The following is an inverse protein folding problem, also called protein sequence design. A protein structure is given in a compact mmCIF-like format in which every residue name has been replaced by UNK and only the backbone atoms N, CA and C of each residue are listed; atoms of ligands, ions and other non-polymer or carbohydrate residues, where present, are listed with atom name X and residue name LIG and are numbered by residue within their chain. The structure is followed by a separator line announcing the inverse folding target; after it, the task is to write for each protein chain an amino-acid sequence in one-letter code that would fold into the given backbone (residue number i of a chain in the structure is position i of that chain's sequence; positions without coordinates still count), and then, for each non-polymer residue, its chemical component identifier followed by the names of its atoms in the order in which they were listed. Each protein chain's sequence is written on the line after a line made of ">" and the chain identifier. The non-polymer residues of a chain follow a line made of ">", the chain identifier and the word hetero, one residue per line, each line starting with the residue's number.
data_IF_801107731428
#
_entry.id   IF_801107731428
#
_cell.length_a   1.000
_cell.length_b   1.000
_cell.length_c   1.000
_cell.angle_alpha   90.00
_cell.angle_beta   90.00
_cell.angle_gamma   90.00
#
_symmetry.space_group_name_H-M   'P 1'
#
loop_
_entity.id
_entity.type
_entity.pdbx_description
1 polymer ?
#
# COMPACT_ATOMS: atom_id res chain seq x y z
N UNK A 1 -30.47 -41.27 12.35
CA UNK A 1 -29.11 -41.27 11.67
C UNK A 1 -29.28 -40.99 10.44
N UNK A 2 -30.30 -41.43 8.91
CA UNK A 2 -29.80 -40.42 8.02
C UNK A 2 -30.05 -39.04 7.18
N UNK A 3 -30.55 -38.26 8.46
CA UNK A 3 -29.83 -36.85 8.73
C UNK A 3 -29.00 -36.32 9.23
N UNK A 4 -28.15 -37.25 10.09
CA UNK A 4 -26.64 -36.56 10.49
C UNK A 4 -25.65 -37.01 9.02
N UNK A 5 -25.96 -38.14 8.14
CA UNK A 5 -24.77 -38.42 7.28
C UNK A 5 -25.04 -37.63 5.88
N UNK A 6 -26.42 -36.91 6.26
CA UNK A 6 -26.29 -35.83 4.64
C UNK A 6 -24.79 -34.89 5.23
N UNK A 7 -25.69 -34.41 6.52
CA UNK A 7 -24.97 -33.29 7.26
C UNK A 7 -23.25 -33.07 7.10
N UNK A 8 -22.44 -34.35 7.06
CA UNK A 8 -21.53 -34.74 6.99
C UNK A 8 -21.10 -34.99 5.55
N UNK A 9 -21.80 -35.74 4.44
CA UNK A 9 -21.49 -35.37 2.96
C UNK A 9 -21.45 -34.20 2.42
N UNK A 10 -22.73 -32.97 3.08
CA UNK A 10 -22.47 -31.63 2.60
C UNK A 10 -20.89 -30.82 3.01
N UNK A 11 -21.02 -31.31 3.84
CA UNK A 11 -19.36 -31.15 4.75
C UNK A 11 -18.03 -31.18 3.95
N UNK A 12 -17.98 -32.38 3.47
CA UNK A 12 -16.85 -32.74 2.58
C UNK A 12 -17.35 -31.79 0.87
N UNK A 13 -18.22 -31.66 0.60
CA UNK A 13 -18.00 -31.34 -0.16
C UNK A 13 -17.60 -30.08 -0.54
N UNK A 14 -17.40 -28.92 0.71
CA UNK A 14 -16.86 -27.63 1.14
C UNK A 14 -15.41 -27.45 0.80
N UNK A 15 -14.62 -28.57 0.87
CA UNK A 15 -13.31 -28.61 1.08
C UNK A 15 -12.38 -28.51 -0.10
N UNK A 16 -13.45 -29.30 -1.40
CA UNK A 16 -12.90 -28.82 -2.66
C UNK A 16 -13.21 -27.48 -3.07
N UNK A 17 -12.75 -26.44 -2.47
CA UNK A 17 -12.08 -25.10 -3.42
C UNK A 17 -11.32 -25.78 -4.64
N UNK A 18 -12.05 -25.75 -5.90
CA UNK A 18 -11.05 -26.23 -6.83
C UNK A 18 -9.48 -25.14 -7.57
N UNK A 19 -8.52 -26.26 -6.32
CA UNK A 19 -7.48 -25.89 -7.22
C UNK A 19 -7.14 -26.27 -8.23
N UNK A 20 -7.86 -25.97 -9.47
CA UNK A 20 -7.81 -26.63 -10.67
C UNK A 20 -5.83 -27.27 -11.54
N UNK A 21 -5.21 -27.68 -11.00
CA UNK A 21 -3.88 -27.97 -11.53
C UNK A 21 -2.63 -28.30 -10.36
N UNK A 22 -2.90 -28.04 -9.07
CA UNK A 22 -2.19 -27.97 -8.07
C UNK A 22 -2.02 -29.64 -7.41
N UNK A 23 -1.05 -30.06 -7.20
CA UNK A 23 -0.59 -31.35 -6.68
C UNK A 23 -0.67 -31.02 -5.55
N UNK A 24 -0.13 -30.03 -4.69
CA UNK A 24 -0.18 -29.83 -3.41
C UNK A 24 0.41 -28.18 -3.10
N UNK A 25 0.12 -27.95 -1.97
CA UNK A 25 0.39 -26.30 -1.23
C UNK A 25 0.52 -26.16 -0.50
N UNK A 26 2.19 -25.98 0.65
CA UNK A 26 2.58 -25.90 2.02
C UNK A 26 2.91 -24.52 1.78
N UNK A 27 2.81 -24.10 2.93
CA UNK A 27 2.79 -22.59 3.60
C UNK A 27 3.71 -22.80 4.93
N UNK A 28 4.40 -21.51 4.67
CA UNK A 28 5.07 -21.38 6.21
C UNK A 28 5.96 -22.41 6.51
N UNK A 29 5.72 -22.76 8.10
CA UNK A 29 6.41 -23.92 8.53
C UNK A 29 6.46 -25.34 8.09
N UNK A 30 5.18 -25.45 7.40
CA UNK A 30 4.44 -26.34 6.65
C UNK A 30 5.27 -26.75 5.57
N UNK A 31 6.57 -25.94 5.26
CA UNK A 31 7.49 -25.95 3.78
C UNK A 31 8.91 -26.67 4.70
N UNK A 32 9.28 -28.01 4.14
CA UNK A 32 10.59 -28.43 4.06
C UNK A 32 11.78 -27.58 4.74
N UNK A 33 12.07 -27.52 5.47
CA UNK A 33 13.65 -26.73 6.53
C UNK A 33 14.69 -26.26 5.09
N UNK A 34 14.52 -27.88 4.45
CA UNK A 34 15.97 -27.61 3.62
C UNK A 34 15.60 -26.85 2.67
N UNK A 35 14.63 -26.59 2.31
CA UNK A 35 13.99 -26.14 0.79
C UNK A 35 14.36 -24.22 1.14
N UNK A 36 13.60 -24.34 2.53
CA UNK A 36 13.50 -22.72 3.27
C UNK A 36 14.57 -21.68 3.24
N UNK A 37 15.98 -22.70 3.51
CA UNK A 37 17.40 -22.30 3.27
C UNK A 37 17.45 -21.87 1.65
N UNK A 38 17.39 -22.94 0.99
CA UNK A 38 17.72 -23.02 -0.37
C UNK A 38 17.47 -21.50 -1.01
N UNK A 39 15.90 -21.49 -0.57
CA UNK A 39 15.42 -20.14 -1.24
C UNK A 39 15.71 -18.51 -0.51
N UNK A 40 16.34 -19.17 0.80
CA UNK A 40 16.83 -17.90 2.10
C UNK A 40 18.12 -17.28 1.23
N UNK A 41 18.74 -18.52 0.47
CA UNK A 41 19.77 -17.96 0.06
C UNK A 41 20.01 -16.82 -1.46
N UNK A 42 18.64 -17.32 -2.04
CA UNK A 42 18.36 -16.72 -3.16
C UNK A 42 17.76 -15.17 -3.03
N UNK A 43 16.91 -15.12 -1.51
CA UNK A 43 16.43 -14.04 -1.12
C UNK A 43 17.55 -12.79 -0.87
N UNK A 44 18.55 -13.86 -0.23
CA UNK A 44 19.56 -12.58 0.10
C UNK A 44 20.33 -12.16 -0.80
N UNK A 45 20.47 -13.15 -1.97
CA UNK A 45 21.00 -12.53 -3.25
C UNK A 45 20.39 -11.71 -3.63
N UNK A 46 18.84 -11.88 -3.84
CA UNK A 46 18.02 -10.55 -4.28
C UNK A 46 18.38 -9.25 -3.30
N UNK A 47 18.32 -9.35 -2.39
CA UNK A 47 18.09 -7.84 -1.68
C UNK A 47 19.83 -7.50 -1.69
N UNK A 48 21.08 -8.09 -1.52
CA UNK A 48 22.15 -7.76 -2.02
C UNK A 48 22.57 -7.38 -3.35
N UNK A 49 21.94 -7.64 -4.18
CA UNK A 49 22.02 -7.19 -5.78
C UNK A 49 21.38 -5.89 -5.86
N UNK A 50 19.84 -5.96 -4.67
CA UNK A 50 19.30 -4.34 -4.95
C UNK A 50 19.87 -3.51 -3.59
N UNK A 51 20.73 -4.09 -2.47
CA UNK A 51 21.04 -2.44 -1.74
C UNK A 51 23.01 -2.38 -2.33
N UNK A 52 23.17 -2.88 -3.20
CA UNK A 52 24.56 -2.93 -3.86
C UNK A 52 24.63 -2.38 -5.20
N UNK A 53 23.60 -1.85 -6.11
CA UNK A 53 22.75 -1.62 -7.04
C UNK A 53 23.57 -2.71 -8.02
N UNK A 54 23.71 -3.93 -7.99
CA UNK A 54 24.11 -4.98 -8.70
C UNK A 54 23.36 -5.72 -9.44
N UNK A 55 22.60 -5.03 -10.69
CA UNK A 55 22.12 -6.04 -11.79
C UNK A 55 22.50 -7.44 -12.10
N UNK A 56 23.71 -7.62 -12.12
CA UNK A 56 24.63 -9.09 -13.06
C UNK A 56 24.12 -9.73 -11.64
N UNK A 57 24.38 -9.66 -10.56
CA UNK A 57 24.32 -10.67 -9.33
C UNK A 57 22.59 -10.84 -9.43
N UNK A 58 21.98 -9.62 -9.86
CA UNK A 58 20.24 -9.96 -10.04
C UNK A 58 20.68 -11.12 -10.99
N UNK A 59 20.72 -10.79 -12.00
CA UNK A 59 20.62 -11.47 -13.32
C UNK A 59 20.76 -12.86 -13.09
N UNK A 60 22.17 -13.07 -12.58
CA UNK A 60 22.41 -14.17 -12.13
C UNK A 60 21.63 -15.62 -11.80
N UNK A 61 20.70 -15.18 -11.15
CA UNK A 61 19.33 -15.68 -10.25
C UNK A 61 18.02 -15.84 -11.06
N UNK A 62 17.92 -14.92 -12.27
CA UNK A 62 16.85 -14.42 -12.99
C UNK A 62 16.47 -15.67 -13.94
N UNK A 63 15.68 -16.26 -14.35
CA UNK A 63 15.38 -17.33 -15.39
C UNK A 63 15.34 -16.26 -16.48
N UNK A 64 15.17 -16.91 -17.67
CA UNK A 64 15.34 -16.81 -19.27
C UNK A 64 14.51 -15.57 -19.38
N UNK A 65 13.05 -16.47 -19.29
CA UNK A 65 11.53 -15.91 -18.96
C UNK A 65 11.52 -14.25 -18.40
N UNK A 66 12.24 -14.11 -17.19
CA UNK A 66 12.24 -12.90 -16.78
C UNK A 66 13.43 -12.09 -17.48
N UNK A 67 14.53 -12.51 -17.66
CA UNK A 67 15.58 -11.77 -18.33
C UNK A 67 14.97 -11.10 -20.33
N UNK A 68 14.44 -12.38 -20.44
CA UNK A 68 13.77 -11.50 -21.88
C UNK A 68 12.16 -11.02 -21.73
N UNK A 69 11.30 -10.96 -20.61
CA UNK A 69 10.61 -10.11 -20.38
C UNK A 69 11.16 -8.30 -19.96
N UNK A 70 11.82 -8.15 -18.98
CA UNK A 70 12.37 -7.60 -18.00
C UNK A 70 13.83 -7.11 -17.83
N UNK A 71 14.41 -7.86 -18.44
CA UNK A 71 15.95 -7.59 -18.42
C UNK A 71 16.37 -6.21 -18.70
N UNK A 72 16.21 -5.57 -19.73
CA UNK A 72 16.54 -4.08 -20.09
C UNK A 72 16.27 -3.30 -18.68
N UNK A 73 14.52 -3.39 -17.93
CA UNK A 73 14.16 -2.18 -17.55
C UNK A 73 14.45 -2.55 -15.85
N UNK A 74 15.33 -3.61 -15.68
CA UNK A 74 15.33 -4.36 -13.81
C UNK A 74 16.87 -3.47 -13.89
N UNK A 75 17.63 -2.46 -14.35
CA UNK A 75 18.75 -1.59 -14.03
C UNK A 75 17.78 -0.60 -13.48
N UNK A 76 16.49 0.42 -14.22
CA UNK A 76 15.86 1.15 -13.18
C UNK A 76 14.88 1.13 -12.27
N UNK A 77 14.26 -0.59 -12.18
CA UNK A 77 13.50 -0.83 -11.13
C UNK A 77 14.65 -1.01 -10.14
N UNK A 78 15.76 -1.52 -9.83
CA UNK A 78 16.29 -1.57 -8.99
C UNK A 78 17.06 -0.40 -8.36
N UNK A 79 17.19 1.00 -9.29
CA UNK A 79 17.79 1.84 -9.14
C UNK A 79 16.49 2.59 -8.28
N UNK A 80 15.45 2.38 -8.57
CA UNK A 80 13.96 3.06 -8.03
C UNK A 80 14.39 2.64 -6.74
N UNK A 81 14.69 1.35 -6.05
CA UNK A 81 14.36 0.66 -4.79
C UNK A 81 15.42 0.96 -4.00
N UNK A 82 16.97 1.29 -4.50
CA UNK A 82 17.86 1.29 -3.90
C UNK A 82 17.88 2.03 -2.87
N UNK A 83 17.26 3.42 -3.41
CA UNK A 83 16.91 4.65 -2.37
C UNK A 83 16.01 4.31 -1.10
N UNK A 84 15.30 2.97 -0.98
CA UNK A 84 14.40 2.69 -0.24
C UNK A 84 14.97 1.37 0.77
N UNK A 85 15.14 0.79 -0.42
CA UNK A 85 15.95 -0.83 0.79
C UNK A 85 17.60 -0.52 0.49
N UNK A 86 17.85 -0.12 1.74
CA UNK A 86 19.05 -0.14 2.04
C UNK A 86 19.84 -0.88 3.07
N UNK A 87 18.98 -2.21 3.19
CA UNK A 87 19.44 -3.54 4.51
C UNK A 87 19.44 -4.74 4.08
N UNK A 88 19.99 -5.63 4.25
CA UNK A 88 19.47 -6.93 4.21
C UNK A 88 19.18 -7.67 4.83
N UNK A 89 18.79 -7.52 5.90
CA UNK A 89 17.76 -7.59 7.14
C UNK A 89 16.00 -7.73 6.66
N UNK A 90 16.03 -8.69 7.19
CA UNK A 90 14.11 -8.56 6.92
C UNK A 90 13.02 -9.68 7.38
N UNK A 91 11.98 -9.16 7.47
CA UNK A 91 11.18 -10.08 7.83
C UNK A 91 10.40 -10.48 6.86
N UNK A 92 10.07 -11.77 7.57
CA UNK A 92 9.49 -12.50 6.49
C UNK A 92 7.84 -12.72 6.52
N UNK A 93 7.07 -12.49 5.67
CA UNK A 93 5.64 -12.32 5.30
C UNK A 93 4.83 -13.85 5.82
N UNK A 94 5.17 -14.18 4.61
CA UNK A 94 4.97 -15.95 3.99
C UNK A 94 5.76 -16.30 2.90
N UNK A 95 5.69 -17.58 2.95
CA UNK A 95 6.30 -18.11 1.82
C UNK A 95 5.46 -19.54 1.74
N UNK A 96 4.94 -19.64 0.77
CA UNK A 96 4.72 -20.97 -0.39
C UNK A 96 5.28 -21.89 -1.16
N UNK A 97 5.23 -22.99 -0.71
CA UNK A 97 5.62 -24.13 -1.98
C UNK A 97 4.56 -24.55 -3.01
N UNK A 98 4.42 -25.10 -3.68
CA UNK A 98 3.69 -25.38 -4.76
C UNK A 98 3.95 -26.61 -5.68
N UNK A 99 3.62 -27.28 -5.68
CA UNK A 99 3.31 -28.74 -6.90
C UNK A 99 2.36 -28.64 -7.39
N UNK A 100 2.63 -28.13 -8.88
CA UNK A 100 1.65 -28.05 -10.11
C UNK A 100 1.54 -29.28 -10.87
N UNK A 101 0.30 -29.97 -11.38
CA UNK A 101 0.00 -31.11 -12.20
C UNK A 101 0.79 -30.87 -13.84
N UNK A 102 0.84 -29.63 -14.02
CA UNK A 102 1.79 -29.23 -15.28
C UNK A 102 1.75 -27.46 -14.96
N UNK A 103 2.78 -27.17 -16.18
CA UNK A 103 3.17 -25.62 -16.69
C UNK A 103 1.77 -24.88 -17.40
N UNK A 104 2.29 -23.47 -17.50
CA UNK A 104 1.03 -22.76 -18.19
C UNK A 104 0.09 -22.40 -17.31
N UNK A 105 -0.34 -22.50 -16.61
CA UNK A 105 -1.43 -22.32 -16.03
C UNK A 105 -1.73 -21.35 -15.03
N UNK A 106 -2.95 -20.75 -15.20
CA UNK A 106 -2.88 -20.08 -13.96
C UNK A 106 -2.93 -20.31 -12.21
N UNK A 107 -2.32 -19.97 -11.61
CA UNK A 107 -2.25 -20.47 -9.55
C UNK A 107 -2.76 -19.52 -8.61
N UNK A 108 -2.69 -19.49 -7.58
CA UNK A 108 -3.09 -18.51 -6.78
C UNK A 108 -2.94 -19.60 -5.27
N UNK A 109 -2.25 -19.10 -4.82
CA UNK A 109 -1.98 -19.09 -3.34
C UNK A 109 -2.80 -18.08 -2.23
N UNK A 110 -2.97 -18.54 -1.10
CA UNK A 110 -4.04 -17.91 -0.26
C UNK A 110 -3.18 -17.91 1.28
N UNK A 111 -2.95 -16.54 1.52
CA UNK A 111 -2.32 -16.03 3.04
C UNK A 111 -3.22 -16.86 4.40
N UNK A 112 -4.63 -16.75 4.30
CA UNK A 112 -5.84 -17.28 5.24
C UNK A 112 -6.75 -17.34 4.68
N UNK A 113 -7.72 -17.63 5.66
CA UNK A 113 -9.00 -17.97 5.62
C UNK A 113 -10.43 -17.16 6.37
N UNK A 114 -9.86 -15.64 6.02
CA UNK A 114 -10.96 -14.83 6.72
C UNK A 114 -10.35 -14.05 7.61
N UNK A 115 -9.01 -13.73 7.87
CA UNK A 115 -8.57 -12.68 8.18
C UNK A 115 -8.13 -11.13 7.99
N UNK A 116 -8.63 -10.27 8.45
CA UNK A 116 -8.52 -9.06 7.89
C UNK A 116 -7.15 -8.52 7.38
N UNK A 117 -5.65 -8.82 6.94
CA UNK A 117 -5.11 -8.77 6.44
C UNK A 117 -4.46 -10.13 5.30
N UNK A 118 -5.63 -10.85 5.15
CA UNK A 118 -5.53 -11.98 4.25
C UNK A 118 -5.52 -11.41 2.86
N UNK A 119 -4.74 -12.27 2.06
CA UNK A 119 -4.47 -12.33 0.44
C UNK A 119 -3.98 -13.23 -0.43
N UNK A 120 -4.37 -13.40 -1.62
CA UNK A 120 -4.41 -13.82 -2.57
C UNK A 120 -2.84 -14.00 -3.48
N UNK A 121 -1.90 -14.45 -3.76
CA UNK A 121 -0.96 -14.23 -4.92
C UNK A 121 -1.72 -15.07 -6.17
N UNK A 122 -2.00 -14.14 -7.36
CA UNK A 122 -2.20 -15.15 -8.35
C UNK A 122 -1.06 -15.01 -9.42
N UNK A 123 -0.59 -15.66 -10.48
CA UNK A 123 0.25 -15.76 -10.96
C UNK A 123 0.31 -17.41 -12.31
N UNK A 124 0.96 -17.22 -13.23
CA UNK A 124 1.08 -17.98 -14.08
C UNK A 124 2.97 -18.90 -13.91
N UNK A 125 1.91 -20.54 -13.37
CA UNK A 125 3.07 -21.34 -13.15
C UNK A 125 3.64 -21.76 -14.19
N UNK A 126 4.92 -21.09 -14.36
CA UNK A 126 5.96 -21.28 -15.41
C UNK A 126 6.92 -22.96 -15.67
N UNK A 127 7.12 -23.18 -13.86
CA UNK A 127 7.11 -24.47 -13.78
C UNK A 127 6.30 -25.49 -12.74
N UNK A 128 6.89 -26.54 -13.27
CA UNK A 128 5.97 -27.97 -11.87
C UNK A 128 6.30 -27.13 -10.43
N UNK A 129 7.26 -27.07 -10.05
CA UNK A 129 7.95 -26.47 -9.06
C UNK A 129 8.22 -25.29 -8.45
N UNK A 130 7.16 -24.38 -8.24
CA UNK A 130 7.09 -23.21 -7.85
C UNK A 130 7.43 -22.58 -5.92
N UNK A 131 8.18 -21.78 -5.79
CA UNK A 131 8.36 -21.18 -4.53
C UNK A 131 8.13 -19.76 -4.35
N UNK A 132 7.10 -18.84 -3.67
CA UNK A 132 6.99 -17.31 -3.18
C UNK A 132 7.32 -17.10 -2.19
N UNK A 133 7.84 -16.21 -2.08
CA UNK A 133 8.98 -15.89 -0.43
C UNK A 133 8.17 -14.13 -0.18
N UNK A 134 7.71 -13.64 0.58
CA UNK A 134 7.30 -12.03 0.99
C UNK A 134 8.77 -11.59 1.80
N UNK A 135 9.38 -10.72 1.43
CA UNK A 135 10.02 -10.27 2.53
C UNK A 135 9.57 -8.59 2.56
N UNK A 136 9.50 -8.69 3.92
CA UNK A 136 9.55 -6.86 4.28
C UNK A 136 10.85 -6.42 4.59
N UNK A 137 11.35 -6.21 4.05
CA UNK A 137 13.14 -5.60 4.78
C UNK A 137 13.08 -4.63 5.69
N UNK A 138 13.95 -4.18 6.37
CA UNK A 138 13.52 -3.25 7.66
C UNK A 138 13.72 -2.31 7.53
N UNK A 139 12.68 -1.00 7.77
CA UNK A 139 12.45 0.21 7.71
C UNK A 139 12.22 0.76 8.48
N UNK A 140 11.99 1.84 8.24
CA UNK A 140 11.25 3.56 9.18
C UNK A 140 9.45 2.94 8.98
N UNK A 141 9.01 3.75 9.52
CA UNK A 141 7.43 3.72 9.15
C UNK A 141 6.44 3.20 8.59
N UNK A 142 6.93 3.54 7.38
CA UNK A 142 6.32 2.89 5.69
C UNK A 142 7.39 1.53 5.11
N UNK A 143 6.50 0.36 5.11
CA UNK A 143 7.06 -0.86 4.85
C UNK A 143 7.05 -0.92 3.61
N UNK A 144 7.96 -1.43 2.64
CA UNK A 144 7.49 -1.93 1.40
C UNK A 144 7.86 -3.38 1.69
N UNK A 145 7.34 -4.57 0.61
CA UNK A 145 7.50 -5.43 0.34
C UNK A 145 7.98 -6.07 -0.79
N UNK A 146 8.59 -7.15 -1.06
CA UNK A 146 9.60 -7.68 -2.03
C UNK A 146 8.40 -9.38 -2.58
N UNK A 147 7.86 -9.24 -3.52
CA UNK A 147 7.40 -10.29 -3.77
C UNK A 147 8.05 -11.49 -4.77
N UNK A 148 8.77 -12.09 -4.56
CA UNK A 148 9.99 -13.19 -4.95
C UNK A 148 9.13 -14.29 -5.39
N UNK A 149 8.82 -14.69 -6.46
CA UNK A 149 8.76 -15.82 -7.26
C UNK A 149 9.11 -16.64 -8.16
N UNK A 150 10.25 -17.99 -7.42
CA UNK A 150 11.03 -18.67 -8.06
C UNK A 150 10.47 -20.17 -8.51
N UNK A 151 10.68 -20.51 -9.39
CA UNK A 151 10.75 -22.41 -9.81
C UNK A 151 11.56 -22.48 -10.28
N UNK A 152 11.53 -24.20 -10.16
CA UNK A 152 12.59 -25.33 -10.29
C UNK A 152 13.31 -25.53 -11.38
N UNK A 153 13.98 -25.54 -11.95
CA UNK A 153 14.43 -25.60 -13.41
C UNK A 153 15.54 -26.85 -13.28
N UNK A 154 15.96 -27.22 -14.21
CA UNK A 154 17.22 -28.49 -14.10
C UNK A 154 18.57 -28.36 -13.31
N UNK A 155 18.98 -27.06 -13.40
CA UNK A 155 19.74 -26.45 -12.49
C UNK A 155 20.20 -26.03 -11.76
N UNK A 156 18.54 -26.00 -11.21
CA UNK A 156 18.34 -25.28 -9.63
C UNK A 156 17.10 -24.33 -9.58
N UNK A 157 16.80 -23.54 -8.68
CA UNK A 157 15.64 -22.25 -8.61
C UNK A 157 16.39 -21.12 -9.24
N UNK A 158 15.06 -20.66 -9.97
CA UNK A 158 15.64 -19.32 -10.87
C UNK A 158 14.14 -18.50 -10.11
N UNK A 159 14.84 -17.50 -10.52
CA UNK A 159 13.67 -16.25 -10.01
C UNK A 159 12.55 -16.27 -11.08
N UNK A 160 11.34 -16.19 -11.63
CA UNK A 160 10.56 -16.18 -12.43
C UNK A 160 9.77 -14.76 -12.38
N UNK A 161 9.64 -14.06 -11.34
CA UNK A 161 8.66 -13.15 -11.24
C UNK A 161 9.14 -12.26 -9.37
N UNK A 162 10.14 -11.03 -10.09
CA UNK A 162 10.53 -10.04 -8.76
C UNK A 162 9.19 -8.75 -9.00
N UNK A 163 8.84 -8.35 -7.93
CA UNK A 163 7.45 -7.43 -7.59
C UNK A 163 8.16 -6.78 -6.56
N UNK A 164 7.92 -4.98 -6.74
CA UNK A 164 8.25 -4.73 -5.15
C UNK A 164 7.24 -3.25 -4.91
N UNK A 165 6.25 -3.42 -4.13
CA UNK A 165 5.60 -1.90 -3.88
C UNK A 165 5.05 -2.14 -1.84
N UNK A 166 4.49 -0.52 -1.81
CA UNK A 166 4.59 -0.24 -0.56
C UNK A 166 3.28 -1.33 -0.05
N UNK A 167 3.25 -1.72 0.73
CA UNK A 167 2.96 -2.96 1.93
C UNK A 167 2.11 -1.92 3.10
N UNK A 168 3.30 -1.24 3.86
CA UNK A 168 2.90 -0.72 5.22
C UNK A 168 2.84 0.93 4.85
N UNK A 169 1.59 1.86 4.93
CA UNK A 169 2.07 3.00 5.07
C UNK A 169 1.36 3.59 6.71
N UNK A 170 2.03 4.76 7.75
CA UNK A 170 1.60 5.19 8.84
C UNK A 170 1.82 4.21 9.79
N UNK A 171 2.52 3.02 9.30
CA UNK A 171 2.26 1.59 10.68
C UNK A 171 0.99 0.91 9.81
N UNK A 172 0.37 1.07 9.04
CA UNK A 172 -0.76 0.36 8.86
C UNK A 172 -0.75 -0.27 7.17
N UNK A 173 -1.60 -1.66 7.41
CA UNK A 173 -1.73 -2.38 6.10
C UNK A 173 -2.52 -1.36 5.11
N UNK A 174 -3.32 -1.85 4.14
CA UNK A 174 -4.28 -1.36 3.27
C UNK A 174 -5.63 -1.77 4.13
N UNK A 175 -6.20 -2.84 4.21
CA UNK A 175 -6.97 -3.09 5.02
C UNK A 175 -7.61 -2.28 6.59
N UNK A 176 -6.56 -2.67 7.01
CA UNK A 176 -6.14 -1.57 8.36
C UNK A 176 -6.44 -0.22 7.60
N UNK A 177 -6.00 0.44 6.94
CA UNK A 177 -6.33 1.83 6.49
C UNK A 177 -8.33 1.73 6.49
N UNK A 178 -8.39 1.15 5.71
CA UNK A 178 -9.60 0.78 5.41
C UNK A 178 -10.98 0.38 6.36
N UNK A 179 -10.37 -0.49 7.44
CA UNK A 179 -10.79 -0.52 8.52
C UNK A 179 -11.26 0.85 9.47
N UNK A 180 -10.09 1.86 9.67
CA UNK A 180 -9.75 2.76 10.15
C UNK A 180 -10.76 4.61 9.43
N UNK A 181 -10.75 4.12 7.71
CA UNK A 181 -11.60 5.09 7.16
C UNK A 181 -13.58 4.31 7.84
N UNK A 182 -13.56 3.49 7.98
CA UNK A 182 -14.69 3.17 8.78
C UNK A 182 -15.05 3.51 9.72
N UNK A 183 -14.24 3.89 10.64
CA UNK A 183 -14.51 4.56 12.26
C UNK A 183 -14.61 5.87 12.05
N UNK A 184 -13.82 6.45 10.58
CA UNK A 184 -14.08 8.14 11.01
C UNK A 184 -15.18 8.11 9.84
N UNK A 185 -15.81 7.59 9.33
CA UNK A 185 -16.68 7.95 8.39
C UNK A 185 -18.35 7.45 9.33
N UNK A 186 -18.43 6.89 10.33
CA UNK A 186 -19.29 6.53 11.31
C UNK A 186 -19.38 7.19 12.24
N UNK A 187 -18.32 8.18 12.33
CA UNK A 187 -18.07 9.60 12.96
C UNK A 187 -18.77 10.76 12.40
N UNK A 188 -18.66 10.47 10.85
CA UNK A 188 -19.47 11.60 9.96
C UNK A 188 -17.71 12.71 10.12
N UNK A 189 -16.80 12.42 10.17
CA UNK A 189 -15.69 12.68 9.88
C UNK A 189 -14.94 12.21 8.59
N UNK A 190 -15.58 12.96 7.68
CA UNK A 190 -15.61 12.14 6.25
C UNK A 190 -14.01 13.05 4.94
N UNK A 191 -13.29 13.85 5.72
CA UNK A 191 -12.34 14.14 5.46
C UNK A 191 -10.67 12.93 5.63
N UNK A 192 -11.28 13.23 7.03
CA UNK A 192 -10.27 11.80 7.14
C UNK A 192 -10.33 10.73 6.92
N UNK A 193 -11.94 10.34 6.95
CA UNK A 193 -12.07 8.86 6.36
C UNK A 193 -11.39 8.85 4.58
N UNK A 194 -11.83 10.08 4.04
CA UNK A 194 -10.83 9.86 2.73
C UNK A 194 -9.69 9.61 2.62
N UNK A 195 -9.08 10.70 3.75
CA UNK A 195 -7.46 10.25 3.73
C UNK A 195 -7.08 8.96 4.15
N UNK A 196 -7.66 8.48 5.09
CA UNK A 196 -7.56 6.65 5.32
C UNK A 196 -7.57 6.21 4.06
N UNK A 197 -8.70 6.63 3.36
CA UNK A 197 -9.02 5.71 2.13
C UNK A 197 -7.68 5.87 0.99
N UNK A 198 -7.62 7.31 0.92
CA UNK A 198 -6.50 7.68 -0.08
C UNK A 198 -5.32 7.18 0.50
N UNK A 199 -4.93 6.55 1.43
CA UNK A 199 -3.70 5.89 1.86
C UNK A 199 -3.87 4.57 1.48
N UNK A 200 -5.06 4.04 2.09
CA UNK A 200 -5.63 2.40 2.14
C UNK A 200 -5.43 2.19 0.35
N UNK A 201 -5.35 3.18 -0.55
CA UNK A 201 -5.62 2.60 -2.07
C UNK A 201 -3.93 2.68 -2.12
N UNK A 202 -3.22 3.60 -1.78
CA UNK A 202 -1.54 3.62 -2.13
C UNK A 202 -0.70 1.91 -1.79
N UNK A 203 -1.34 1.49 -0.91
CA UNK A 203 -0.93 0.10 -0.42
C UNK A 203 -1.86 -1.10 -0.72
N UNK A 204 -2.79 -0.42 -1.19
CA UNK A 204 -3.77 -2.33 -1.80
C UNK A 204 -3.19 -2.92 -3.22
N UNK A 205 -1.85 -2.84 -3.67
CA UNK A 205 -1.28 -3.68 -4.49
C UNK A 205 0.41 -3.92 -4.22
N UNK A 206 0.58 -4.80 -3.37
CA UNK A 206 2.06 -4.54 -2.67
C UNK A 206 2.86 -5.02 -3.87
N UNK A 207 2.43 -6.10 -4.66
CA UNK A 207 2.64 -7.27 -5.81
C UNK A 207 2.15 -6.86 -6.93
N UNK A 208 1.52 -5.63 -7.28
CA UNK A 208 0.41 -5.23 -8.48
C UNK A 208 -0.15 -6.36 -8.52
N UNK A 209 -0.64 -6.55 -9.98
CA UNK A 209 -1.69 -7.79 -10.05
C UNK A 209 -1.95 -9.33 -9.60
N UNK A 210 -0.24 -8.83 -9.09
CA UNK A 210 -0.26 -10.79 -8.67
C UNK A 210 -0.83 -10.56 -7.41
N UNK A 211 -0.82 -9.37 -6.47
CA UNK A 211 -1.46 -9.46 -5.06
C UNK A 211 -2.88 -9.21 -5.10
N UNK A 212 -3.64 -9.78 -4.46
CA UNK A 212 -5.25 -9.11 -4.29
C UNK A 212 -6.09 -9.34 -2.57
N UNK A 213 -5.92 -8.50 -2.12
CA UNK A 213 -6.77 -8.75 -0.86
C UNK A 213 -8.48 -8.96 -1.06
N UNK A 214 -8.44 -10.03 0.27
CA UNK A 214 -10.05 -10.59 -0.21
C UNK A 214 -11.70 -10.13 -0.13
N UNK A 215 -10.87 -8.42 0.38
CA UNK A 215 -12.35 -7.16 0.53
C UNK A 215 -11.80 -6.48 -0.66
N UNK A 216 -11.18 -6.27 -1.48
CA UNK A 216 -10.58 -5.46 -2.40
C UNK A 216 -11.71 -4.47 -2.99
N UNK A 217 -12.34 -4.80 -3.60
CA UNK A 217 -13.83 -4.73 -4.72
C UNK A 217 -14.66 -3.90 -3.07
N UNK A 218 -14.82 -4.31 -1.95
CA UNK A 218 -15.39 -3.67 -0.66
C UNK A 218 -14.60 -2.11 -0.95
N UNK A 219 -13.26 -2.54 -0.60
CA UNK A 219 -12.75 -1.12 -0.09
C UNK A 219 -12.72 -0.39 -1.51
N UNK A 220 -12.62 -0.41 -2.63
CA UNK A 220 -12.72 0.14 -3.75
C UNK A 220 -14.35 1.15 -3.73
N UNK A 221 -15.43 0.06 -3.66
CA UNK A 221 -16.92 0.49 -3.26
C UNK A 221 -16.98 1.56 -2.69
N UNK A 222 -16.26 1.48 -1.49
CA UNK A 222 -16.74 1.99 -0.49
C UNK A 222 -15.81 3.56 -0.53
N UNK A 223 -14.70 3.34 -1.37
CA UNK A 223 -14.09 4.28 -1.25
C UNK A 223 -14.55 5.58 -2.51
N UNK A 224 -15.59 5.05 -3.78
CA UNK A 224 -16.30 5.75 -4.30
C UNK A 224 -17.45 6.53 -3.69
N UNK A 225 -17.87 5.55 -2.78
CA UNK A 225 -18.67 6.17 -1.79
C UNK A 225 -18.52 7.62 -0.92
N UNK A 226 -17.66 7.33 -0.37
CA UNK A 226 -16.80 8.40 0.58
C UNK A 226 -16.49 9.92 -0.80
N UNK A 227 -15.84 9.91 -1.89
CA UNK A 227 -15.20 10.74 -2.45
C UNK A 227 -16.59 11.17 -2.99
N UNK A 228 -17.68 10.52 -3.20
CA UNK A 228 -18.99 10.74 -3.81
C UNK A 228 -19.63 11.79 -2.84
N UNK A 229 -19.82 11.53 -1.68
CA UNK A 229 -20.16 12.23 -0.26
C UNK A 229 -19.52 13.27 -0.06
N UNK A 230 -18.48 13.63 -0.09
CA UNK A 230 -17.29 14.46 0.14
C UNK A 230 -17.24 15.27 -1.35
N UNK A 231 -17.60 14.86 -2.28
CA UNK A 231 -17.75 16.09 -3.59
C UNK A 231 -19.54 16.29 -3.19
N UNK A 232 -19.98 15.87 -2.68
CA UNK A 232 -21.76 16.50 -2.54
C UNK A 232 -21.31 17.66 -1.37
N UNK A 233 -20.72 17.02 -0.49
CA UNK A 233 -20.72 18.53 1.21
C UNK A 233 -19.79 19.53 0.60
N UNK A 234 -18.85 18.93 -0.04
CA UNK A 234 -17.44 20.43 -0.01
C UNK A 234 -17.35 20.23 -1.43
N UNK A 235 -17.54 21.34 -2.22
CA UNK A 235 -16.83 22.21 -3.25
C UNK A 235 -15.59 22.69 -2.88
N UNK A 236 -14.73 22.57 -3.67
CA UNK A 236 -13.13 23.00 -3.75
C UNK A 236 -12.95 23.75 -5.36
N UNK A 237 -12.53 24.96 -5.11
CA UNK A 237 -11.88 25.85 -4.08
C UNK A 237 -13.13 26.53 -2.78
N UNK A 238 -12.74 25.87 -1.75
CA UNK A 238 -13.78 26.49 -0.73
C UNK A 238 -13.71 27.83 -0.15
N UNK A 239 -14.46 28.76 -0.18
CA UNK A 239 -14.02 30.17 0.37
C UNK A 239 -14.77 30.16 2.22
N UNK A 240 -14.04 30.79 2.65
CA UNK A 240 -14.24 30.59 4.10
C UNK A 240 -14.51 31.95 3.92
N UNK A 241 -15.82 32.10 4.51
CA UNK A 241 -17.00 33.68 4.34
C UNK A 241 -16.63 34.26 5.11
N UNK A 242 -16.38 33.45 6.72
CA UNK A 242 -16.75 34.09 7.94
C UNK A 242 -15.40 34.94 8.41
N UNK A 243 -14.04 34.77 7.38
CA UNK A 243 -12.67 35.57 7.40
C UNK A 243 -12.69 36.39 6.50
N UNK A 244 -12.09 37.59 6.92
CA UNK A 244 -12.40 38.93 6.16
C UNK A 244 -11.68 39.06 5.21
N UNK A 245 -10.70 38.53 4.94
CA UNK A 245 -9.40 38.13 3.29
C UNK A 245 -10.01 36.96 2.64
N UNK A 246 -11.32 36.05 3.42
CA UNK A 246 -12.00 35.46 2.34
C UNK A 246 -11.02 34.25 1.78
N UNK A 247 -10.10 33.41 2.21
CA UNK A 247 -9.19 32.43 1.85
C UNK A 247 -9.97 31.27 1.45
N UNK A 248 -9.35 30.75 0.62
CA UNK A 248 -10.15 29.83 -0.48
C UNK A 248 -9.14 28.22 -0.21
N UNK A 249 -9.81 27.45 0.58
CA UNK A 249 -9.32 26.35 0.88
C UNK A 249 -9.07 25.45 -0.72
N UNK A 250 -7.84 24.93 -0.65
CA UNK A 250 -8.06 24.16 -2.01
C UNK A 250 -7.98 22.58 -2.06
N UNK A 251 -7.03 22.36 -0.98
CA UNK A 251 -7.01 20.96 -1.06
C UNK A 251 -6.72 20.31 0.81
N UNK A 252 -7.24 19.36 1.27
CA UNK A 252 -6.96 18.55 2.26
C UNK A 252 -6.60 17.27 2.29
N UNK A 253 -5.29 17.35 2.49
CA UNK A 253 -4.68 15.51 2.72
C UNK A 253 -3.46 15.31 3.33
N UNK A 254 -3.36 13.87 3.21
CA UNK A 254 -1.96 13.26 4.44
C UNK A 254 -0.90 13.69 3.63
N UNK A 255 -0.26 14.49 4.61
CA UNK A 255 1.23 14.69 4.14
C UNK A 255 2.21 13.87 5.23
N UNK A 256 3.23 13.28 4.83
CA UNK A 256 3.97 12.54 5.57
C UNK A 256 5.14 13.47 6.12
N UNK A 257 5.48 13.17 7.36
CA UNK A 257 6.81 14.08 8.10
C UNK A 257 7.12 12.61 8.88
N UNK A 258 8.73 13.15 9.39
CA UNK A 258 9.27 12.25 9.93
C UNK A 258 8.49 12.14 11.32
N UNK A 259 7.60 12.56 12.08
CA UNK A 259 6.86 12.15 13.12
C UNK A 259 5.80 11.46 12.35
N UNK A 260 5.32 10.76 11.32
CA UNK A 260 3.86 9.98 10.83
C UNK A 260 3.66 11.14 9.74
N UNK A 261 1.88 10.84 9.98
CA UNK A 261 1.46 11.39 8.73
C UNK A 261 0.06 12.38 9.33
N UNK A 262 -0.02 13.62 9.43
CA UNK A 262 -0.90 14.31 8.92
C UNK A 262 -1.58 15.42 8.27
N UNK A 263 -2.58 16.09 8.68
CA UNK A 263 -3.11 16.66 7.43
C UNK A 263 -2.59 18.13 6.99
N UNK A 264 -2.10 18.27 5.58
CA UNK A 264 -2.33 19.17 5.52
C UNK A 264 -3.31 20.04 4.66
N UNK A 265 -3.85 21.05 4.91
CA UNK A 265 -4.70 22.39 4.49
C UNK A 265 -3.84 23.22 3.61
N UNK A 266 -4.30 23.08 2.43
CA UNK A 266 -3.94 24.00 1.08
C UNK A 266 -4.80 25.09 0.65
N UNK A 267 -4.22 26.29 1.24
CA UNK A 267 -5.10 27.66 0.75
C UNK A 267 -4.97 29.28 -0.32
N UNK A 268 -5.61 29.51 -0.50
CA UNK A 268 -5.59 30.52 -1.75
C UNK A 268 -5.47 31.75 -0.44
N UNK A 269 -4.17 32.87 -0.24
CA UNK A 269 -4.87 34.08 0.39
C UNK A 269 -4.41 34.96 -0.43
N UNK A 270 -5.24 36.01 -0.03
CA UNK A 270 -5.16 37.56 -0.89
C UNK A 270 -3.80 38.51 0.16
N UNK A 271 -3.67 37.97 1.23
CA UNK A 271 -2.92 39.05 1.88
C UNK A 271 -1.15 38.60 1.03
N UNK A 272 -0.02 39.43 1.52
CA UNK A 272 0.94 39.15 0.17
C UNK A 272 1.89 38.52 1.77
N UNK A 273 2.40 37.12 0.92
CA UNK A 273 2.77 36.35 1.90
C UNK A 273 4.43 37.16 2.79
N UNK A 274 5.42 38.04 2.19
CA UNK A 274 6.39 38.79 2.61
C UNK A 274 5.58 39.33 4.08
N UNK A 275 4.23 39.75 4.20
CA UNK A 275 3.48 40.44 5.53
C UNK A 275 3.47 38.99 6.58
N UNK A 276 4.66 38.43 6.97
CA UNK A 276 4.10 37.25 7.89
C UNK A 276 2.85 37.28 8.98
N UNK A 277 2.39 38.63 9.77
CA UNK A 277 1.76 39.11 10.94
C UNK A 277 0.57 38.48 11.03
N UNK A 278 0.06 39.30 9.07
CA UNK A 278 -1.44 39.20 8.80
C UNK A 278 -1.41 37.70 8.18
N UNK A 279 -0.77 37.11 7.12
CA UNK A 279 -0.65 35.71 7.06
C UNK A 279 -1.30 34.72 8.17
N UNK A 280 -0.16 34.82 9.22
CA UNK A 280 -0.24 34.12 10.11
C UNK A 280 -1.69 34.64 11.35
N UNK A 281 -2.13 35.62 11.33
CA UNK A 281 -3.82 36.11 12.00
C UNK A 281 -4.92 35.17 11.46
N UNK A 282 -4.59 35.37 9.88
CA UNK A 282 -5.30 34.19 8.97
C UNK A 282 -5.29 33.40 9.07
N UNK A 283 -4.72 32.01 9.39
CA UNK A 283 -4.02 31.18 9.47
C UNK A 283 -4.58 30.21 11.12
N UNK A 284 -4.62 31.56 11.90
CA UNK A 284 -4.76 31.14 13.45
C UNK A 284 -6.82 31.17 13.15
N UNK A 285 -7.27 32.14 12.42
CA UNK A 285 -8.48 32.04 12.21
C UNK A 285 -8.94 30.63 11.44
N UNK A 286 -8.47 30.56 10.39
CA UNK A 286 -8.99 29.39 9.63
C UNK A 286 -8.81 28.30 10.95
N UNK A 287 -7.63 27.97 11.19
CA UNK A 287 -7.64 27.27 12.11
C UNK A 287 -8.38 26.80 13.17
N UNK A 288 -8.84 28.00 13.84
CA UNK A 288 -10.00 28.01 15.17
C UNK A 288 -11.78 27.33 14.23
N UNK A 289 -11.89 27.57 12.89
CA UNK A 289 -12.56 27.31 12.26
C UNK A 289 -12.89 25.91 11.79
N UNK A 290 -11.79 25.69 11.18
CA UNK A 290 -11.11 24.55 10.32
C UNK A 290 -11.94 23.04 10.75
N UNK A 291 -12.33 22.58 11.91
CA UNK A 291 -12.99 21.70 12.61
C UNK A 291 -14.82 22.04 12.46
N UNK A 292 -14.93 22.57 12.34
CA UNK A 292 -16.62 23.52 11.92
C UNK A 292 -16.91 22.77 10.59
N UNK A 293 -16.13 23.62 9.87
CA UNK A 293 -15.79 23.44 8.39
C UNK A 293 -16.21 22.02 7.92
N UNK A 294 -14.96 20.70 8.12
CA UNK A 294 -14.34 19.78 8.10
C UNK A 294 -14.39 18.97 9.59
N UNK A 295 -15.91 18.33 9.62
CA UNK A 295 -16.03 18.37 11.46
C UNK A 295 -14.64 16.74 11.47
N UNK A 296 -14.39 16.85 12.42
CA UNK A 296 -13.45 16.43 13.25
C UNK A 296 -11.97 16.70 13.17
N UNK A 297 -11.55 16.89 11.59
CA UNK A 297 -10.29 17.56 11.41
C UNK A 297 -9.76 18.37 12.00
N UNK A 298 -9.87 19.00 13.52
CA UNK A 298 -9.50 19.54 14.37
C UNK A 298 -9.23 18.18 15.73
N UNK A 299 -9.34 17.02 15.54
CA UNK A 299 -9.48 15.93 16.52
C UNK A 299 -8.50 15.19 16.62
N UNK A 300 -8.19 14.59 17.66
CA UNK A 300 -7.54 13.01 17.85
C UNK A 300 -6.21 12.85 17.24
N UNK A 301 -5.65 14.51 16.75
CA UNK A 301 -4.33 14.56 16.41
C UNK A 301 -3.14 15.33 16.57
N UNK A 302 -2.05 14.97 16.84
CA UNK A 302 -0.95 16.17 17.27
C UNK A 302 -1.01 17.44 16.90
N UNK A 303 -0.85 17.68 15.43
CA UNK A 303 -0.56 18.66 14.48
C UNK A 303 -1.69 18.59 13.27
N UNK A 304 -2.03 19.56 13.16
CA UNK A 304 -2.31 20.13 11.63
C UNK A 304 -1.84 21.18 10.88
N UNK A 305 -1.11 20.57 9.76
CA UNK A 305 -0.48 21.36 9.10
C UNK A 305 -1.01 22.77 7.70
N UNK A 306 -0.70 23.66 7.71
CA UNK A 306 -1.25 24.44 6.23
C UNK A 306 -0.28 24.79 5.61
N UNK A 307 -0.45 25.51 4.41
CA UNK A 307 0.20 25.60 3.46
C UNK A 307 -0.30 27.09 2.70
N UNK A 308 -0.33 28.36 3.03
CA UNK A 308 -0.83 29.25 2.01
C UNK A 308 0.22 30.07 0.89
N UNK A 309 -1.34 29.61 -0.17
CA UNK A 309 -0.31 29.93 -1.37
C UNK A 309 -0.80 31.71 -1.67
N UNK A 310 -0.14 32.37 -2.68
CA UNK A 310 0.01 33.54 -2.93
C UNK A 310 -1.29 33.53 -4.34
N UNK A 311 -1.07 32.47 -5.10
CA UNK A 311 -2.26 32.36 -6.46
C UNK A 311 -2.62 31.25 -6.48
N UNK A 312 -3.31 30.82 -7.41
CA UNK A 312 -3.91 29.17 -7.51
C UNK A 312 -2.83 28.02 -8.32
N UNK A 313 -2.77 27.45 -7.95
CA UNK A 313 -1.32 26.85 -7.92
C UNK A 313 -1.85 25.92 -9.82
N UNK A 314 -1.24 25.94 -10.73
CA UNK A 314 -1.26 25.22 -11.97
C UNK A 314 -0.55 23.79 -12.22
N UNK A 315 0.02 23.45 -11.27
CA UNK A 315 1.42 22.75 -11.60
C UNK A 315 2.45 22.46 -12.12
N UNK A 316 2.91 23.75 -13.03
CA UNK A 316 3.54 23.83 -14.03
C UNK A 316 4.38 25.52 -13.57
N UNK A 317 4.30 26.12 -12.90
CA UNK A 317 4.98 27.63 -12.50
C UNK A 317 5.04 26.99 -11.14
N UNK A 318 6.10 27.97 -10.21
CA UNK A 318 6.20 27.88 -9.01
C UNK A 318 5.46 28.81 -8.37
N UNK A 319 4.72 28.41 -7.43
CA UNK A 319 4.27 29.77 -6.95
C UNK A 319 4.84 29.86 -5.23
N UNK A 320 5.33 31.10 -5.01
CA UNK A 320 5.31 31.82 -3.82
C UNK A 320 4.34 30.85 -2.07
N UNK A 321 4.94 30.29 -1.32
CA UNK A 321 4.24 29.63 -0.17
C UNK A 321 4.68 29.69 0.98
N UNK A 322 3.96 29.92 1.97
CA UNK A 322 4.02 29.89 3.24
C UNK A 322 3.73 28.91 4.12
N UNK A 323 4.09 28.08 4.93
CA UNK A 323 3.84 27.16 5.83
C UNK A 323 3.68 27.35 7.39
N UNK A 324 2.88 26.84 7.95
CA UNK A 324 2.46 26.98 9.55
C UNK A 324 2.43 25.15 9.59
N UNK A 325 2.90 25.08 11.07
CA UNK A 325 2.06 23.71 12.18
C UNK A 325 1.44 25.04 13.19
N UNK A 326 0.30 24.29 13.27
CA UNK A 326 -0.69 24.06 14.05
C UNK A 326 -0.72 23.00 15.33
N UNK A 327 -0.63 22.71 16.77
CA UNK A 327 -0.89 22.16 17.75
C UNK A 327 -2.62 21.93 17.78
N UNK A 328 -3.11 20.82 18.13
CA UNK A 328 -4.18 20.46 18.05
C UNK A 328 -4.00 20.26 20.14
N UNK A 329 -4.96 20.91 20.34
CA UNK A 329 -5.32 20.88 22.09
C UNK A 329 -5.97 19.89 22.70
#
# INVERSE_FOLDING_TARGET
>A
MKQLFILFILATLGFQSCNVGTSGTWKDENIDQSLKNEIETLDKIVLEAITTNNVTLLKSIMSDKLLEKSGSNIKDLIKQVNGIIMTTEYDLLNQFHVKNSKTGIGNTVVSGLGGQDDYIIHYEALNKEMFISILIPENKLDKLSITNIYGKYHDGWKLNILQFGQYIIAGKTATQLYAEAKIYYDKKHLVDAANSMFLSSQVAHPANKFWQYQNEDEMKEFYKTIMAEVKSQYTFPLTIGTIESKPQILNIFPLRTQEGYFHMVEYLTKIDLKDTTLTKEENDKIHQSIGQIFKGLDKDKKYLLYKAFSKMPDGKTQVPTYGFVKEIK
#
